data_IF_889564494423
#
_entry.id   IF_889564494423
#
_cell.length_a   1.000
_cell.length_b   1.000
_cell.length_c   1.000
_cell.angle_alpha   90.00
_cell.angle_beta   90.00
_cell.angle_gamma   90.00
#
_symmetry.space_group_name_H-M   'P 1'
#
loop_
_entity.id
_entity.type
_entity.pdbx_description
1 polymer ?
#
# COMPACT_ATOMS: atom_id res chain seq x y z
N UNK A 1 -17.34 20.64 -1.44
CA UNK A 1 -16.88 19.52 -3.15
C UNK A 1 -15.33 18.57 -2.71
N UNK A 2 -15.50 17.59 -3.50
CA UNK A 2 -14.31 16.84 -2.95
C UNK A 2 -12.92 17.02 -4.04
N UNK A 3 -11.60 17.13 -3.30
CA UNK A 3 -10.87 17.60 -3.74
C UNK A 3 -10.53 16.80 -4.86
N UNK A 4 -9.90 17.50 -6.05
CA UNK A 4 -9.27 16.57 -7.52
C UNK A 4 -8.41 17.16 -7.78
N UNK A 5 -7.64 15.73 -8.78
CA UNK A 5 -6.12 16.61 -9.30
C UNK A 5 -6.54 16.29 -11.15
N UNK A 6 -5.68 16.98 -11.61
CA UNK A 6 -5.26 16.31 -13.13
C UNK A 6 -4.17 16.03 -13.60
N UNK A 7 -4.62 14.53 -13.89
CA UNK A 7 -3.60 13.84 -14.48
C UNK A 7 -3.21 14.17 -15.72
N UNK A 8 -1.87 13.72 -16.29
CA UNK A 8 -1.66 13.85 -17.72
C UNK A 8 -2.60 12.93 -18.79
N UNK A 9 -3.14 11.38 -18.27
CA UNK A 9 -3.91 11.00 -19.29
C UNK A 9 -4.80 11.19 -19.31
N UNK A 10 -6.17 10.65 -19.88
CA UNK A 10 -7.56 10.38 -19.85
C UNK A 10 -7.96 9.33 -18.67
N UNK A 11 -9.01 9.70 -18.54
CA UNK A 11 -9.62 8.70 -17.07
C UNK A 11 -10.02 7.73 -17.80
N UNK A 12 -9.33 6.57 -17.06
CA UNK A 12 -9.03 4.90 -17.70
C UNK A 12 -10.26 4.33 -16.72
N UNK A 13 -11.38 3.73 -17.39
CA UNK A 13 -12.58 2.84 -16.50
C UNK A 13 -11.51 0.80 -16.92
N UNK A 14 -12.00 0.09 -15.66
CA UNK A 14 -13.35 0.69 -14.98
C UNK A 14 -12.49 1.34 -13.56
N UNK A 15 -12.97 2.86 -12.91
CA UNK A 15 -12.58 3.00 -12.14
C UNK A 15 -12.20 2.51 -10.44
N UNK A 16 -12.38 0.89 -10.38
CA UNK A 16 -12.64 0.51 -9.21
C UNK A 16 -12.33 -1.09 -9.57
N UNK A 17 -11.44 -1.85 -9.43
CA UNK A 17 -11.07 -3.39 -9.93
C UNK A 17 -10.77 -4.29 -8.53
N UNK A 18 -12.21 -5.15 -8.51
CA UNK A 18 -12.22 -6.08 -7.32
C UNK A 18 -11.74 -8.03 -8.36
N UNK A 19 -10.78 -7.84 -8.20
CA UNK A 19 -10.38 -9.57 -8.39
C UNK A 19 -10.48 -10.44 -7.46
N UNK A 20 -11.19 -11.69 -7.33
CA UNK A 20 -11.30 -12.79 -6.55
C UNK A 20 -10.11 -13.66 -6.57
N UNK A 21 -9.68 -13.84 -5.57
CA UNK A 21 -8.40 -14.37 -4.98
C UNK A 21 -8.50 -15.50 -4.03
N UNK A 22 -7.93 -16.23 -3.63
CA UNK A 22 -7.56 -16.96 -2.61
C UNK A 22 -6.54 -16.77 -1.29
N UNK A 23 -6.90 -16.23 -0.21
CA UNK A 23 -5.60 -15.76 0.82
C UNK A 23 -5.35 -16.98 1.57
N UNK A 24 -4.16 -17.37 1.56
CA UNK A 24 -3.76 -18.28 2.62
C UNK A 24 -2.31 -17.75 3.74
N UNK A 25 -3.35 -17.79 4.38
CA UNK A 25 -2.55 -17.30 5.81
C UNK A 25 -1.31 -17.84 5.60
N UNK A 26 -0.23 -17.08 6.19
CA UNK A 26 1.30 -17.17 6.17
C UNK A 26 1.94 -17.00 7.33
N UNK A 27 3.00 -17.29 8.03
CA UNK A 27 3.94 -17.05 8.63
C UNK A 27 5.55 -17.17 8.14
N UNK A 28 6.17 -16.31 7.98
CA UNK A 28 7.57 -16.38 7.12
C UNK A 28 8.40 -15.25 8.05
N UNK A 29 9.47 -15.78 7.43
CA UNK A 29 11.00 -15.40 7.94
C UNK A 29 11.65 -14.36 6.88
N UNK A 30 11.90 -13.06 7.13
CA UNK A 30 12.10 -12.08 6.51
C UNK A 30 13.89 -12.02 6.79
N UNK A 31 14.83 -13.11 5.95
CA UNK A 31 15.86 -13.00 6.16
C UNK A 31 16.78 -11.75 6.60
N UNK A 32 18.03 -11.67 7.54
CA UNK A 32 18.41 -10.70 7.41
C UNK A 32 19.90 -10.29 6.51
N UNK A 33 20.06 -9.51 5.71
CA UNK A 33 21.16 -9.17 5.20
C UNK A 33 20.51 -9.34 3.90
N UNK A 34 19.30 -9.45 3.80
CA UNK A 34 19.06 -9.49 2.39
C UNK A 34 17.78 -7.89 2.01
N UNK A 35 18.20 -7.48 0.94
CA UNK A 35 17.51 -6.60 0.51
C UNK A 35 15.99 -6.51 0.82
N UNK A 36 15.44 -5.76 0.81
CA UNK A 36 13.87 -5.81 1.54
C UNK A 36 13.12 -6.64 0.36
N UNK A 37 13.55 -6.34 -0.56
CA UNK A 37 12.96 -6.72 -1.57
C UNK A 37 13.34 -8.45 -2.21
N UNK A 38 14.05 -9.06 -2.23
CA UNK A 38 14.46 -10.24 -2.05
C UNK A 38 14.23 -10.57 -0.85
N UNK A 39 13.94 -10.43 0.47
CA UNK A 39 13.59 -11.00 1.38
C UNK A 39 11.89 -11.34 1.57
N UNK A 40 11.18 -10.40 1.20
CA UNK A 40 9.77 -10.27 1.05
C UNK A 40 9.59 -11.41 -0.24
N UNK A 41 10.55 -11.40 -1.43
CA UNK A 41 10.71 -12.48 -3.16
C UNK A 41 10.34 -13.54 -2.26
N UNK A 42 11.33 -14.05 -1.86
CA UNK A 42 11.79 -15.39 -0.99
C UNK A 42 10.65 -16.12 -0.04
N UNK A 43 10.36 -15.16 0.95
CA UNK A 43 9.07 -15.05 1.89
C UNK A 43 7.82 -15.87 0.85
N UNK A 44 7.32 -15.57 -0.22
CA UNK A 44 6.47 -15.62 -0.66
C UNK A 44 6.91 -17.34 -2.02
N UNK A 45 7.67 -18.02 -2.16
CA UNK A 45 8.13 -18.35 -2.78
C UNK A 45 7.12 -19.52 -2.78
N UNK A 46 6.81 -19.97 -3.95
CA UNK A 46 5.36 -20.82 -4.42
C UNK A 46 3.75 -20.13 -4.37
N UNK A 47 4.52 -18.79 -3.88
CA UNK A 47 2.93 -18.03 -4.22
C UNK A 47 3.26 -17.18 -5.45
N UNK A 48 1.86 -16.59 -6.22
CA UNK A 48 1.64 -15.48 -7.20
C UNK A 48 1.58 -14.15 -6.80
N UNK A 49 1.22 -14.31 -5.81
CA UNK A 49 1.19 -12.48 -5.21
C UNK A 49 1.05 -12.74 -3.60
N UNK A 50 1.67 -11.24 -2.86
CA UNK A 50 1.10 -11.67 -1.71
C UNK A 50 1.11 -10.61 -0.77
N UNK A 51 0.45 -10.19 0.90
CA UNK A 51 0.54 -9.26 1.23
C UNK A 51 0.90 -10.06 2.37
N UNK A 52 2.16 -8.78 3.11
CA UNK A 52 2.50 -8.93 4.87
C UNK A 52 1.87 -8.30 5.65
N UNK A 53 1.65 -8.10 6.65
CA UNK A 53 1.88 -7.08 7.69
C UNK A 53 3.10 -7.14 8.36
N UNK A 54 3.65 -5.72 8.66
CA UNK A 54 4.91 -5.74 9.10
C UNK A 54 4.92 -4.84 10.42
N UNK A 55 5.45 -5.81 11.39
CA UNK A 55 5.73 -5.15 12.96
C UNK A 55 6.68 -5.97 13.22
N UNK A 56 7.84 -4.66 13.87
CA UNK A 56 9.08 -4.74 15.00
C UNK A 56 10.22 -5.24 13.58
N UNK A 57 10.07 -5.15 12.73
CA UNK A 57 11.25 -5.54 11.39
C UNK A 57 12.43 -4.40 11.74
N UNK A 58 13.57 -4.98 12.00
CA UNK A 58 14.54 -4.13 12.60
C UNK A 58 15.54 -3.93 10.91
N UNK A 59 16.02 -2.66 10.21
CA UNK A 59 16.17 -2.20 9.07
C UNK A 59 17.67 -1.69 8.73
N UNK A 60 18.36 -1.98 8.56
CA UNK A 60 19.77 -1.25 8.26
C UNK A 60 20.30 -1.26 6.60
N UNK A 61 20.42 -0.45 5.90
CA UNK A 61 20.00 0.73 6.01
C UNK A 61 18.57 0.52 5.44
N UNK A 62 17.66 1.77 6.35
CA UNK A 62 16.11 2.09 5.96
C UNK A 62 15.98 3.10 4.46
N UNK A 63 15.80 2.92 3.29
CA UNK A 63 15.95 3.47 2.52
C UNK A 63 14.11 4.09 1.80
N UNK A 64 13.37 5.39 2.01
CA UNK A 64 12.20 5.44 1.56
C UNK A 64 12.06 7.05 1.21
N UNK A 65 11.11 7.21 0.30
CA UNK A 65 10.87 8.59 -0.11
C UNK A 65 9.17 8.49 0.08
N UNK A 66 8.88 10.27 0.68
CA UNK A 66 7.78 10.32 1.17
C UNK A 66 7.18 11.28 -0.15
N UNK A 67 5.85 11.28 -0.09
CA UNK A 67 5.41 12.29 -1.12
C UNK A 67 6.13 13.61 -1.49
N UNK A 68 6.32 13.94 -3.07
CA UNK A 68 6.95 15.03 -3.00
C UNK A 68 6.30 16.00 -3.73
N UNK A 69 6.98 17.01 -4.56
CA UNK A 69 6.18 18.18 -5.66
C UNK A 69 6.05 17.38 -7.04
N UNK A 70 4.82 17.78 -7.40
CA UNK A 70 4.60 17.65 -8.83
C UNK A 70 5.99 17.75 -9.76
N UNK A 71 6.31 16.63 -10.77
CA UNK A 71 6.98 17.32 -11.72
C UNK A 71 6.79 16.41 -13.24
N UNK A 72 7.35 17.07 -14.11
CA UNK A 72 7.43 16.60 -15.48
C UNK A 72 5.68 16.49 -15.81
N UNK A 73 5.22 16.79 -15.38
CA UNK A 73 3.44 16.87 -15.74
C UNK A 73 2.59 15.84 -15.06
N UNK A 74 3.16 14.99 -14.31
CA UNK A 74 2.47 14.40 -13.43
C UNK A 74 2.10 15.31 -12.23
N UNK A 75 0.65 14.61 -11.57
CA UNK A 75 0.54 14.96 -10.21
C UNK A 75 0.66 15.26 -9.20
N UNK A 76 1.56 14.65 -8.89
CA UNK A 76 2.64 14.64 -7.41
C UNK A 76 3.81 13.64 -8.30
N UNK A 77 4.94 13.68 -7.01
CA UNK A 77 6.02 13.15 -7.37
C UNK A 77 6.24 12.05 -6.25
N UNK A 78 7.50 11.87 -6.23
CA UNK A 78 8.36 11.47 -5.29
C UNK A 78 9.61 12.22 -4.68
N UNK A 79 9.69 12.61 -3.22
CA UNK A 79 10.43 13.40 -2.09
C UNK A 79 12.50 12.55 -2.96
N UNK A 80 13.22 13.24 -2.73
CA UNK A 80 14.33 13.09 -2.24
C UNK A 80 14.75 11.73 -1.82
N UNK A 81 15.59 10.67 -1.52
CA UNK A 81 15.51 9.59 -0.44
C UNK A 81 16.23 9.72 0.52
N UNK A 82 14.87 9.75 1.52
CA UNK A 82 15.55 9.03 2.98
C UNK A 82 16.15 8.08 3.05
N UNK A 83 17.30 8.44 4.24
CA UNK A 83 17.87 7.10 4.54
C UNK A 83 18.31 7.14 5.92
N UNK A 84 17.93 5.82 6.69
CA UNK A 84 18.53 5.60 8.11
C UNK A 84 19.06 4.39 8.01
N UNK A 85 20.10 4.44 9.04
CA UNK A 85 21.00 3.88 9.32
C UNK A 85 20.65 2.90 10.36
N UNK A 86 22.01 2.21 11.24
CA UNK A 86 21.31 1.02 11.84
C UNK A 86 20.67 1.88 13.21
N UNK A 87 19.28 1.05 13.33
CA UNK A 87 18.64 1.14 14.63
C UNK A 87 17.41 1.66 14.43
N UNK A 88 17.32 1.40 12.86
CA UNK A 88 16.37 1.68 12.37
C UNK A 88 14.97 0.92 12.36
N UNK A 89 13.46 0.67 12.35
CA UNK A 89 12.84 -0.12 12.66
C UNK A 89 11.55 -0.18 12.07
N UNK A 90 10.74 -0.72 11.32
CA UNK A 90 9.67 -0.70 10.81
C UNK A 90 8.60 -1.21 12.19
N UNK A 91 7.40 0.06 12.71
CA UNK A 91 7.06 -0.46 13.88
C UNK A 91 5.75 -0.83 13.45
N UNK A 92 5.16 -0.67 12.13
CA UNK A 92 3.78 -0.97 11.69
C UNK A 92 3.72 -0.70 10.23
N UNK A 93 3.51 -1.33 9.35
CA UNK A 93 3.85 -1.37 7.76
C UNK A 93 2.67 -2.52 7.14
N UNK A 94 2.71 -2.48 5.93
CA UNK A 94 2.22 -3.45 4.97
C UNK A 94 2.93 -3.13 3.24
N UNK A 95 2.83 -4.40 2.83
CA UNK A 95 3.36 -5.07 1.51
C UNK A 95 2.52 -5.70 0.91
N UNK A 96 2.22 -5.20 -0.42
CA UNK A 96 2.02 -5.77 -1.67
C UNK A 96 3.41 -6.54 -2.19
N UNK A 97 3.01 -7.81 -2.46
CA UNK A 97 3.85 -8.50 -2.82
C UNK A 97 3.41 -9.02 -4.67
N UNK A 98 4.03 -8.34 -5.85
CA UNK A 98 3.42 -8.64 -7.22
C UNK A 98 4.62 -8.89 -8.11
N UNK A 99 4.11 -8.32 -9.23
CA UNK A 99 5.24 -8.84 -10.49
C UNK A 99 5.56 -7.41 -11.55
N UNK A 100 6.90 -7.17 -11.68
CA UNK A 100 7.28 -5.85 -12.53
C UNK A 100 8.07 -6.90 -13.51
N UNK A 101 8.22 -6.31 -14.85
CA UNK A 101 9.17 -6.96 -16.09
C UNK A 101 9.35 -8.27 -16.07
N UNK A 102 8.58 -9.20 -15.10
CA UNK A 102 8.51 -11.04 -14.89
C UNK A 102 9.71 -11.14 -13.76
N UNK A 103 9.77 -9.97 -13.03
CA UNK A 103 10.29 -10.09 -11.66
C UNK A 103 10.17 -10.14 -10.19
N UNK A 104 9.80 -10.50 -9.04
CA UNK A 104 9.06 -10.05 -7.93
C UNK A 104 9.28 -8.66 -7.95
N UNK A 105 8.29 -8.12 -7.45
CA UNK A 105 7.98 -6.82 -6.91
C UNK A 105 7.21 -6.47 -6.07
N UNK A 106 7.79 -5.22 -4.87
CA UNK A 106 6.62 -4.94 -3.92
C UNK A 106 6.42 -3.22 -3.85
N UNK A 107 5.19 -3.12 -3.12
CA UNK A 107 4.84 -1.71 -2.84
C UNK A 107 4.78 -1.92 -1.17
N UNK A 108 5.31 -0.94 -0.64
CA UNK A 108 5.26 -0.91 0.70
C UNK A 108 4.94 0.33 1.49
N UNK A 109 4.16 0.70 1.87
CA UNK A 109 4.76 1.89 3.23
C UNK A 109 4.00 1.30 4.87
N UNK A 110 5.07 2.15 5.20
CA UNK A 110 4.86 1.96 6.78
C UNK A 110 5.17 2.72 7.52
N UNK A 111 4.93 2.81 9.00
CA UNK A 111 5.87 3.76 10.07
C UNK A 111 6.97 3.16 10.60
N UNK A 112 7.96 4.00 10.63
CA UNK A 112 9.37 3.19 11.74
C UNK A 112 9.85 4.41 11.87
N UNK A 113 10.35 3.91 13.37
CA UNK A 113 11.01 4.59 14.15
C UNK A 113 12.70 4.59 13.77
N UNK A 114 13.67 5.75 14.41
CA UNK A 114 15.29 5.93 14.17
C UNK A 114 15.75 5.54 15.36
N UNK A 115 16.73 5.62 15.51
CA UNK A 115 17.69 4.88 16.86
C UNK A 115 17.35 5.90 17.96
N UNK A 116 16.87 7.07 17.70
CA UNK A 116 16.52 8.17 18.99
C UNK A 116 15.18 7.73 19.17
N UNK A 117 14.09 6.85 18.50
CA UNK A 117 12.84 6.56 18.89
C UNK A 117 12.09 7.74 18.17
N UNK A 118 12.40 8.75 17.16
CA UNK A 118 11.59 9.38 15.79
C UNK A 118 11.35 8.62 15.30
N UNK A 119 9.81 9.14 15.10
CA UNK A 119 8.40 7.72 13.88
C UNK A 119 8.72 9.37 12.43
N UNK A 120 8.65 7.97 11.84
CA UNK A 120 8.96 8.92 10.29
C UNK A 120 7.69 7.66 9.38
N UNK A 121 7.09 7.71 8.49
CA UNK A 121 6.30 7.36 7.19
C UNK A 121 6.83 7.39 6.05
N UNK A 122 6.41 6.63 5.07
CA UNK A 122 6.34 6.56 4.10
C UNK A 122 6.75 5.25 3.57
N UNK A 123 7.44 5.10 1.78
CA UNK A 123 7.31 4.60 0.81
C UNK A 123 8.85 4.18 0.52
N UNK A 124 8.69 2.49 1.08
CA UNK A 124 10.02 1.65 1.09
C UNK A 124 10.75 2.04 -0.58
N UNK A 125 12.09 2.17 -0.62
CA UNK A 125 12.88 1.72 -1.49
C UNK A 125 13.65 0.50 -1.32
N UNK A 126 12.60 -0.68 -2.11
CA UNK A 126 12.36 -2.29 -1.55
C UNK A 126 14.11 -2.76 -2.19
N UNK A 127 15.11 -2.23 -3.12
CA UNK A 127 16.37 -2.62 -3.42
C UNK A 127 17.66 -1.67 -2.65
N UNK A 128 16.88 -0.96 -2.12
CA UNK A 128 18.37 0.11 -1.06
C UNK A 128 18.09 -0.01 0.38
N UNK A 129 16.93 -0.87 0.99
CA UNK A 129 16.53 -0.95 2.22
C UNK A 129 16.74 -2.12 2.53
N UNK A 130 17.39 -2.58 3.58
CA UNK A 130 18.07 -4.07 4.08
C UNK A 130 17.76 -4.46 5.28
N UNK A 131 17.27 -5.53 5.04
CA UNK A 131 16.77 -6.53 6.70
C UNK A 131 17.70 -6.89 7.53
N UNK A 132 17.75 -6.26 8.86
CA UNK A 132 19.22 -5.66 9.96
C UNK A 132 19.19 -7.07 10.04
N UNK A 133 18.22 -7.91 11.01
CA UNK A 133 18.61 -9.56 11.15
C UNK A 133 16.90 -9.97 10.78
N UNK A 134 17.26 -11.71 11.07
CA UNK A 134 15.77 -12.70 10.39
C UNK A 134 14.98 -11.70 11.17
N UNK A 135 13.41 -11.48 10.81
CA UNK A 135 12.27 -11.39 11.59
C UNK A 135 10.95 -11.97 11.12
N UNK A 136 10.41 -12.46 11.82
CA UNK A 136 8.88 -13.23 12.02
C UNK A 136 8.03 -12.03 11.40
N UNK A 137 7.75 -12.39 10.33
CA UNK A 137 5.86 -11.55 10.00
C UNK A 137 5.21 -12.30 9.68
N UNK A 138 3.56 -12.11 9.29
CA UNK A 138 2.13 -12.89 9.19
C UNK A 138 1.84 -12.32 8.06
N UNK A 139 1.14 -12.86 7.00
CA UNK A 139 0.74 -12.24 5.83
C UNK A 139 -0.49 -13.30 5.52
N UNK A 140 -0.43 -13.07 3.72
CA UNK A 140 -1.51 -13.75 3.23
C UNK A 140 -0.39 -14.05 2.10
N UNK A 141 -0.09 -15.43 2.23
CA UNK A 141 0.00 -16.02 0.22
C UNK A 141 -1.22 -15.55 -0.81
N UNK A 142 -1.00 -15.47 -1.86
CA UNK A 142 -2.07 -15.34 -2.75
C UNK A 142 -2.32 -16.11 -4.06
N UNK A 143 -3.44 -16.49 -4.14
CA UNK A 143 -3.43 -17.69 -5.38
C UNK A 143 -4.56 -17.03 -6.43
N UNK A 144 -4.95 -17.69 -7.54
CA UNK A 144 -6.17 -17.44 -8.15
C UNK A 144 -6.04 -15.84 -9.07
N UNK A 145 -4.87 -14.95 -8.54
CA UNK A 145 -4.67 -13.56 -8.89
C UNK A 145 -3.07 -13.01 -8.57
N UNK A 146 -2.89 -12.24 -8.82
CA UNK A 146 -1.59 -11.09 -8.11
C UNK A 146 -1.87 -9.61 -8.60
N UNK A 147 -1.16 -9.20 -8.13
CA UNK A 147 -0.52 -7.56 -8.65
C UNK A 147 0.72 -7.53 -9.78
N UNK A 148 0.25 -6.97 -10.94
CA UNK A 148 1.66 -6.83 -11.86
C UNK A 148 1.46 -5.44 -11.89
N UNK A 149 2.67 -4.90 -11.83
CA UNK A 149 3.21 -3.75 -12.25
C UNK A 149 3.21 -3.15 -13.80
N UNK A 150 2.20 -2.00 -14.18
CA UNK A 150 2.10 -1.93 -15.64
C UNK A 150 1.65 -0.73 -16.08
N UNK A 151 2.80 0.15 -16.60
CA UNK A 151 2.36 1.54 -16.81
C UNK A 151 0.87 2.10 -17.27
N UNK A 152 0.59 3.02 -16.28
CA UNK A 152 -1.32 3.58 -16.46
C UNK A 152 -0.76 4.57 -17.06
N UNK A 153 -2.14 4.61 -18.47
CA UNK A 153 -2.08 5.87 -19.25
C UNK A 153 -2.59 7.69 -18.69
N UNK A 154 -3.47 7.08 -17.58
CA UNK A 154 -3.63 7.96 -16.60
C UNK A 154 -3.11 8.82 -15.95
N UNK A 155 -2.00 7.96 -15.27
CA UNK A 155 -1.10 8.59 -14.33
C UNK A 155 0.04 9.02 -14.99
N UNK A 156 0.64 8.07 -15.80
CA UNK A 156 2.08 8.02 -16.24
C UNK A 156 2.65 7.22 -15.41
N UNK A 157 2.54 6.85 -14.49
CA UNK A 157 2.64 6.01 -13.33
C UNK A 157 2.78 4.19 -14.13
N UNK A 158 4.34 3.86 -13.37
CA UNK A 158 3.73 2.38 -13.03
C UNK A 158 3.14 1.86 -12.33
N UNK A 159 1.87 1.21 -11.91
CA UNK A 159 0.85 0.75 -11.06
C UNK A 159 0.68 -0.83 -11.06
N UNK A 160 0.79 -1.09 -9.69
CA UNK A 160 -0.02 -2.82 -9.41
C UNK A 160 -1.87 -2.44 -10.43
N UNK A 161 -1.96 -3.35 -10.79
CA UNK A 161 -2.79 -3.69 -11.44
C UNK A 161 -3.44 -5.24 -11.32
N UNK A 162 -4.40 -5.82 -10.99
CA UNK A 162 -5.12 -7.08 -10.33
C UNK A 162 -5.44 -7.88 -11.51
N UNK A 163 -4.15 -9.44 -11.87
CA UNK A 163 -4.39 -10.12 -12.93
C UNK A 163 -4.94 -11.69 -12.52
N UNK A 164 -5.57 -12.31 -12.79
CA UNK A 164 -5.75 -13.54 -13.23
C UNK A 164 -4.74 -14.66 -13.23
N UNK A 165 -4.27 -15.60 -12.42
CA UNK A 165 -3.50 -16.91 -12.34
C UNK A 165 -4.37 -17.38 -11.59
N UNK A 166 -3.74 -19.10 -11.32
CA UNK A 166 -4.03 -20.55 -11.37
C UNK A 166 -4.31 -20.36 -10.11
N UNK A 167 -5.21 -20.67 -9.54
CA UNK A 167 -6.19 -20.92 -8.02
C UNK A 167 -5.45 -22.01 -7.61
N UNK A 168 -5.12 -21.95 -6.12
CA UNK A 168 -5.34 -23.50 -5.47
C UNK A 168 -6.21 -23.37 -4.60
N UNK A 169 -6.73 -24.48 -4.53
CA UNK A 169 -7.84 -24.42 -3.42
C UNK A 169 -7.24 -24.24 -1.31
N UNK A 170 -8.03 -23.87 -0.83
CA UNK A 170 -7.53 -24.25 0.93
C UNK A 170 -7.51 -22.66 1.58
N UNK A 171 -7.77 -21.81 0.72
CA UNK A 171 -6.94 -20.29 0.78
C UNK A 171 -8.73 -19.93 1.94
N UNK A 172 -8.90 -18.83 2.22
CA UNK A 172 -9.70 -17.70 2.46
C UNK A 172 -10.49 -16.90 1.25
N UNK A 173 -11.53 -16.90 1.08
CA UNK A 173 -12.34 -15.89 0.01
C UNK A 173 -11.35 -14.51 0.45
N UNK A 174 -10.91 -13.99 -0.55
CA UNK A 174 -10.17 -12.51 -1.08
C UNK A 174 -10.61 -11.78 -2.20
N UNK A 175 -10.38 -10.83 -2.02
CA UNK A 175 -10.07 -9.60 -3.58
C UNK A 175 -8.47 -9.03 -3.32
N UNK A 176 -8.51 -9.29 -4.27
CA UNK A 176 -7.39 -7.53 -4.92
C UNK A 176 -8.03 -6.69 -5.51
N UNK A 177 -8.24 -5.57 -4.52
CA UNK A 177 -8.16 -4.31 -5.52
C UNK A 177 -7.94 -3.32 -5.30
N UNK A 178 -7.63 -2.50 -6.86
CA UNK A 178 -7.00 -1.35 -7.36
C UNK A 178 -7.92 -0.30 -7.60
N UNK A 179 -7.82 0.72 -6.63
CA UNK A 179 -8.88 2.16 -6.76
C UNK A 179 -7.92 3.07 -8.16
N UNK A 180 -8.63 3.98 -8.45
CA UNK A 180 -7.92 4.69 -9.85
C UNK A 180 -8.12 6.25 -9.13
N UNK A 181 -7.46 7.29 -9.60
CA UNK A 181 -7.55 8.90 -8.94
C UNK A 181 -9.00 9.65 -9.24
N UNK A 182 -9.04 10.07 -8.10
CA UNK A 182 -10.45 11.66 -8.04
C UNK A 182 -11.80 10.07 -7.92
N UNK A 183 -11.70 9.04 -7.04
CA UNK A 183 -12.70 8.41 -6.33
C UNK A 183 -12.80 8.91 -4.54
N UNK A 184 -13.36 9.02 -4.36
CA UNK A 184 -13.51 8.68 -2.61
C UNK A 184 -13.22 7.25 -1.96
N UNK A 185 -11.97 7.03 -0.95
CA UNK A 185 -11.90 5.26 -0.96
C UNK A 185 -12.52 4.61 -0.40
N UNK A 186 -13.61 5.76 0.73
CA UNK A 186 -14.44 4.64 1.13
C UNK A 186 -15.43 4.34 -0.12
N UNK A 187 -16.30 5.44 -0.59
CA UNK A 187 -16.91 5.32 -1.40
C UNK A 187 -17.29 4.53 -2.50
N UNK A 188 -16.02 4.03 -3.38
CA UNK A 188 -15.73 3.09 -4.39
C UNK A 188 -15.61 1.66 -3.66
N UNK A 189 -15.21 1.78 -2.20
CA UNK A 189 -15.23 0.41 -1.66
C UNK A 189 -16.49 -0.13 -1.73
N UNK A 190 -17.40 0.88 -1.37
CA UNK A 190 -18.72 0.36 -0.91
C UNK A 190 -19.24 0.04 -1.83
N UNK A 191 -19.12 0.87 -3.19
CA UNK A 191 -19.35 0.58 -4.62
C UNK A 191 -18.83 -0.70 -4.96
N UNK A 192 -18.08 -1.51 -4.72
CA UNK A 192 -17.97 -2.90 -5.13
C UNK A 192 -19.38 -3.72 -4.53
N UNK A 193 -19.37 -3.87 -3.13
CA UNK A 193 -20.22 -4.87 -2.98
C UNK A 193 -19.79 -6.07 -2.28
N UNK A 194 -18.85 -5.32 -1.64
CA UNK A 194 -17.72 -6.46 -0.75
C UNK A 194 -18.03 -6.57 0.68
N UNK A 195 -18.01 -7.06 1.65
CA UNK A 195 -18.10 -7.60 2.54
C UNK A 195 -16.82 -8.42 3.26
N UNK A 196 -16.20 -7.67 4.74
CA UNK A 196 -14.30 -8.60 4.91
C UNK A 196 -14.06 -7.27 5.44
N UNK A 197 -12.64 -7.70 5.97
CA UNK A 197 -11.62 -6.89 6.18
C UNK A 197 -10.40 -6.37 5.12
N UNK A 198 -10.51 -4.75 5.49
CA UNK A 198 -9.87 -4.25 4.28
C UNK A 198 -8.37 -4.09 5.02
N UNK A 199 -7.46 -4.25 4.27
CA UNK A 199 -6.00 -3.78 4.41
C UNK A 199 -5.37 -3.26 2.94
N UNK A 200 -4.32 -2.37 3.34
CA UNK A 200 -3.50 -2.00 1.97
C UNK A 200 -2.96 -0.11 2.16
N UNK A 201 -2.93 -0.01 1.30
CA UNK A 201 -2.04 1.67 1.04
C UNK A 201 -2.70 2.29 -0.20
N UNK A 202 -2.24 3.27 -0.53
CA UNK A 202 -2.47 3.90 -1.30
C UNK A 202 -2.11 5.46 -0.99
N UNK A 203 -2.50 6.02 -1.84
CA UNK A 203 -2.42 7.91 -2.26
C UNK A 203 -3.59 8.66 -2.19
N UNK A 204 -3.44 9.57 -1.36
CA UNK A 204 -4.65 10.74 -1.53
C UNK A 204 -4.53 11.61 -1.66
N UNK A 205 -5.61 12.84 -2.13
CA UNK A 205 -5.56 14.35 -2.19
C UNK A 205 -5.49 14.99 -1.09
N UNK A 206 -4.64 14.94 -0.19
CA UNK A 206 -4.57 15.31 1.27
C UNK A 206 -5.57 14.38 2.02
N UNK A 207 -5.64 14.10 3.13
CA UNK A 207 -6.01 13.21 4.02
C UNK A 207 -6.71 13.97 5.34
N UNK A 208 -8.22 13.33 5.85
CA UNK A 208 -9.03 13.91 6.71
C UNK A 208 -9.29 12.68 7.51
N UNK A 209 -9.22 13.11 8.85
CA UNK A 209 -9.27 12.01 9.38
C UNK A 209 -10.57 12.78 10.43
N UNK A 210 -11.24 11.42 11.43
CA UNK A 210 -11.97 12.60 12.73
C UNK A 210 -11.27 12.99 13.69
N UNK A 211 -9.95 13.13 13.72
CA UNK A 211 -9.02 13.51 14.57
C UNK A 211 -8.07 14.83 13.69
N UNK A 212 -7.78 14.73 12.75
CA UNK A 212 -6.72 15.75 12.44
C UNK A 212 -7.10 15.75 10.51
N UNK A 213 -6.62 16.78 10.07
CA UNK A 213 -6.75 16.92 8.80
C UNK A 213 -5.23 17.23 7.89
N UNK A 214 -4.37 16.58 7.04
CA UNK A 214 -3.40 17.10 6.11
C UNK A 214 -3.63 17.67 4.83
N UNK A 215 -3.95 19.26 4.77
CA UNK A 215 -4.02 20.19 3.60
C UNK A 215 -2.79 19.82 2.41
N UNK A 216 -2.20 19.04 2.51
CA UNK A 216 -1.06 18.49 1.62
C UNK A 216 -1.88 17.96 0.20
N UNK A 217 -2.13 18.25 -1.12
CA UNK A 217 -2.52 17.60 -2.08
C UNK A 217 -2.05 16.25 -2.50
N UNK A 218 -0.72 15.96 -1.92
CA UNK A 218 -0.86 14.66 -2.07
C UNK A 218 -0.03 13.91 -1.17
N UNK A 219 -0.71 12.79 -0.56
CA UNK A 219 -0.23 11.94 0.66
C UNK A 219 -0.61 10.67 0.54
N UNK A 220 0.61 9.98 1.01
CA UNK A 220 0.50 8.56 1.46
C UNK A 220 -0.23 8.01 2.39
N UNK A 221 -1.07 6.83 2.38
CA UNK A 221 -1.85 5.95 3.32
C UNK A 221 -1.22 4.59 4.11
N UNK A 222 -1.33 4.29 5.13
CA UNK A 222 -1.13 3.12 5.41
C UNK A 222 -2.58 2.60 6.33
N UNK A 223 -2.99 1.89 5.82
CA UNK A 223 -4.43 1.27 6.08
C UNK A 223 -3.81 0.43 7.88
N UNK A 224 -4.35 1.45 9.08
CA UNK A 224 -4.08 0.45 10.31
C UNK A 224 -5.13 -0.55 10.58
N UNK A 225 -6.51 -0.39 10.32
CA UNK A 225 -7.35 -1.12 10.11
C UNK A 225 -8.48 -0.85 9.75
N UNK A 226 -9.03 -1.82 9.00
CA UNK A 226 -10.13 -1.29 7.84
C UNK A 226 -11.33 -2.22 7.73
N UNK A 227 -12.62 -1.98 7.62
CA UNK A 227 -13.57 -3.08 7.26
C UNK A 227 -15.04 -2.43 6.27
N UNK A 228 -15.51 -3.43 5.55
CA UNK A 228 -15.97 -3.11 4.14
C UNK A 228 -17.63 -4.16 4.87
N UNK A 229 -18.81 -3.57 4.91
CA UNK A 229 -20.17 -4.39 4.74
C UNK A 229 -21.28 -3.43 4.61
N UNK A 230 -22.57 -4.17 4.94
CA UNK A 230 -23.66 -3.76 4.59
C UNK A 230 -23.65 -2.49 6.16
N UNK A 231 -23.21 -2.56 6.98
CA UNK A 231 -23.10 -1.13 7.53
C UNK A 231 -22.44 -0.23 7.23
N UNK A 232 -21.87 -0.11 5.89
CA UNK A 232 -20.98 0.74 5.43
C UNK A 232 -19.51 0.60 5.29
N UNK A 233 -18.20 1.50 5.39
CA UNK A 233 -16.95 1.17 5.02
C UNK A 233 -16.28 2.01 6.57
N UNK A 234 -15.44 1.80 7.32
CA UNK A 234 -14.56 1.90 8.59
C UNK A 234 -13.28 1.80 7.80
N UNK A 235 -12.71 2.59 7.50
CA UNK A 235 -11.36 3.02 7.52
C UNK A 235 -10.55 3.58 8.57
N UNK A 236 -9.30 3.26 9.15
CA UNK A 236 -8.35 3.89 9.94
C UNK A 236 -7.12 3.33 8.81
N UNK A 237 -6.08 5.13 8.71
CA UNK A 237 -5.50 4.87 8.15
C UNK A 237 -4.49 6.19 8.84
N UNK A 238 -3.30 5.39 8.79
CA UNK A 238 -1.86 6.73 9.13
C UNK A 238 -1.78 7.46 7.68
N UNK A 239 -1.15 8.33 7.78
CA UNK A 239 -0.74 9.21 6.26
C UNK A 239 0.32 10.12 6.87
N UNK A 240 0.86 10.28 5.82
CA UNK A 240 2.14 11.07 5.88
C UNK A 240 2.05 12.59 4.39
N UNK A 241 2.27 13.54 4.83
CA UNK A 241 2.02 14.94 3.64
C UNK A 241 3.54 15.25 3.22
N UNK A 242 3.14 16.32 2.15
CA UNK A 242 4.45 15.88 1.12
C UNK A 242 5.60 17.44 2.18
N UNK A 243 5.40 17.91 3.37
CA UNK A 243 6.17 18.52 4.58
C UNK A 243 6.37 17.44 5.45
N UNK A 244 6.54 16.35 5.84
CA UNK A 244 6.97 15.02 6.50
C UNK A 244 5.41 15.20 7.51
N UNK A 245 4.40 15.66 7.77
CA UNK A 245 3.63 15.77 8.87
C UNK A 245 2.91 14.56 8.31
N UNK A 246 2.72 13.95 9.78
CA UNK A 246 1.92 12.53 9.92
C UNK A 246 0.82 13.07 10.60
N UNK A 247 -0.54 12.12 10.32
CA UNK A 247 -1.25 12.17 11.02
C UNK A 247 -1.95 10.90 11.31
N UNK A 248 -2.68 10.32 11.86
CA UNK A 248 -3.70 8.90 12.40
C UNK A 248 -4.83 9.31 12.30
N UNK A 249 -5.75 8.46 12.20
CA UNK A 249 -7.35 8.15 12.83
C UNK A 249 -8.11 7.97 11.58
N UNK A 250 -9.58 7.64 11.73
CA UNK A 250 -10.53 7.41 10.75
C UNK A 250 -10.88 7.98 10.14
N UNK A 251 -10.49 7.83 8.80
CA UNK A 251 -11.05 8.37 7.49
C UNK A 251 -12.49 9.08 7.35
N UNK A 252 -12.44 10.33 7.29
CA UNK A 252 -14.11 10.82 6.89
C UNK A 252 -14.65 10.40 5.72
N UNK A 253 -15.67 10.04 5.44
CA UNK A 253 -16.51 9.23 4.32
C UNK A 253 -16.58 10.66 3.73
N UNK A 254 -16.45 10.32 2.17
CA UNK A 254 -16.51 11.37 1.42
C UNK A 254 -15.45 12.65 0.82
N UNK A 255 -14.46 12.27 1.95
CA UNK A 255 -13.49 13.57 2.33
C UNK A 255 -11.88 12.63 1.69
N UNK A 256 -11.94 11.96 1.26
CA UNK A 256 -10.42 11.04 0.87
C UNK A 256 -10.33 10.44 -0.39
N UNK A 257 -10.17 11.41 -1.43
CA UNK A 257 -10.45 11.00 -2.61
C UNK A 257 -8.88 10.39 -3.31
N UNK A 258 -8.68 9.37 -3.80
CA UNK A 258 -7.47 8.65 -4.28
C UNK A 258 -6.68 9.63 -5.00
N UNK A 259 -5.67 10.24 -4.83
CA UNK A 259 -4.46 10.45 -5.66
C UNK A 259 -3.67 10.02 -6.95
N UNK A 260 -3.12 9.04 -6.89
CA UNK A 260 -3.05 7.89 -7.75
C UNK A 260 -3.04 6.76 -8.10
N UNK A 261 -2.96 5.78 -6.71
CA UNK A 261 -4.10 4.18 -6.36
C UNK A 261 -3.93 4.24 -5.43
N UNK A 262 -5.08 3.60 -4.74
CA UNK A 262 -5.26 2.52 -3.95
C UNK A 262 -5.23 0.80 -3.87
N UNK A 263 -4.27 0.26 -3.11
CA UNK A 263 -4.01 -1.12 -3.60
C UNK A 263 -4.60 -1.57 -2.18
N UNK A 264 -5.27 -2.53 -2.55
CA UNK A 264 -5.83 -3.56 -0.90
C UNK A 264 -6.39 -4.89 -1.30
N UNK A 265 -5.94 -5.68 -0.02
CA UNK A 265 -6.77 -6.40 0.08
C UNK A 265 -7.97 -7.03 0.97
N UNK A 266 -9.03 -7.48 0.10
CA UNK A 266 -10.02 -7.46 1.07
C UNK A 266 -10.30 -9.08 1.50
N UNK A 267 -10.11 -9.56 2.52
CA UNK A 267 -10.49 -10.66 3.15
C UNK A 267 -11.99 -10.86 3.82
N UNK A 268 -13.03 -11.91 2.39
CA UNK A 268 -14.05 -11.87 2.59
C UNK A 268 -14.51 -12.97 3.65
N UNK A 269 -15.87 -12.31 4.17
CA UNK A 269 -16.04 -13.77 5.31
C UNK A 269 -16.96 -14.24 4.94
#
# INVERSE_FOLDING_TARGET
MMRHVVHPGAAVEPRATALPVQAHPVEVVLRGGLSFGEAVATAFEGFEGGFLELRDVAMDPLAYVIPGPAQNGHAAWYSETHRMGAGARIVQGCVHMGWRDGARFTHTHGIWEDATGARHMGHILPDQAVVARDCTVTGWGLTGGCLVAQPDPETGFTLFRPEMRAARSGGLPAHLVTLRPNQDIGAALAGLGLTGLVKGLGSLIGTETDADRLDSYATEILLTDGHVGPEGVTLHAASIGLDGRMIAGRLVAGANPVLVTAELLVLTK
#
